data_IF_419986971072
#
_entry.id   IF_419986971072
#
_cell.length_a   1.000
_cell.length_b   1.000
_cell.length_c   1.000
_cell.angle_alpha   90.00
_cell.angle_beta   90.00
_cell.angle_gamma   90.00
#
_symmetry.space_group_name_H-M   'P 1'
#
loop_
_entity.id
_entity.type
_entity.pdbx_description
1 polymer ?
#
# COMPACT_ATOMS: atom_id res chain seq x y z
N UNK A 1 -16.89 9.65 0.89
CA UNK A 1 -15.72 9.06 0.64
C UNK A 1 -14.98 9.95 0.59
N UNK A 2 -13.50 10.57 0.88
CA UNK A 2 -12.78 10.96 0.47
C UNK A 2 -12.18 11.07 -0.62
N UNK A 3 -11.88 11.81 -1.72
CA UNK A 3 -11.78 12.12 -3.19
C UNK A 3 -10.26 12.84 -3.29
N UNK A 4 -9.73 12.00 -3.86
CA UNK A 4 -7.77 12.10 -3.77
C UNK A 4 -7.54 12.43 -5.23
N UNK A 5 -6.90 13.81 -5.55
CA UNK A 5 -6.27 13.95 -7.42
C UNK A 5 -5.14 13.58 -7.28
N UNK A 6 -4.32 12.93 -7.83
CA UNK A 6 -2.62 12.35 -8.41
C UNK A 6 -2.58 12.57 -9.81
N UNK A 7 -1.87 13.94 -10.25
CA UNK A 7 -1.10 14.07 -11.37
C UNK A 7 0.29 13.45 -11.57
N UNK A 8 0.26 13.01 -12.40
CA UNK A 8 2.03 12.63 -12.60
C UNK A 8 2.59 14.03 -13.80
N UNK A 9 3.74 14.75 -13.51
CA UNK A 9 3.90 16.05 -14.19
C UNK A 9 5.42 15.86 -14.59
N UNK A 10 5.34 15.87 -16.19
CA UNK A 10 6.91 15.89 -16.55
C UNK A 10 7.25 17.66 -16.47
N UNK A 11 7.73 17.99 -18.26
CA UNK A 11 8.20 19.45 -17.97
C UNK A 11 6.78 20.05 -18.47
N UNK A 12 6.38 20.81 -17.57
CA UNK A 12 5.13 21.85 -17.25
C UNK A 12 5.80 22.66 -18.18
N UNK A 13 6.88 23.71 -18.36
CA UNK A 13 7.30 24.72 -18.94
C UNK A 13 7.39 24.47 -20.64
N UNK A 14 7.17 23.81 -21.51
CA UNK A 14 6.98 23.03 -22.54
C UNK A 14 5.28 23.32 -23.34
N UNK A 15 4.47 23.25 -21.75
CA UNK A 15 2.79 23.12 -22.69
C UNK A 15 1.99 24.73 -23.04
N UNK A 16 1.47 24.26 -23.67
CA UNK A 16 0.97 25.52 -24.68
C UNK A 16 -0.68 25.33 -23.97
N UNK A 17 -1.56 26.55 -23.83
CA UNK A 17 -2.98 26.80 -23.83
C UNK A 17 -3.51 25.92 -24.86
N UNK A 18 -4.55 24.90 -24.34
CA UNK A 18 -5.58 24.82 -25.14
C UNK A 18 -6.82 24.50 -24.39
N UNK A 19 -7.80 23.94 -25.13
CA UNK A 19 -9.07 23.97 -24.48
C UNK A 19 -9.08 22.12 -23.89
N UNK A 20 -9.35 22.14 -22.96
CA UNK A 20 -9.81 20.88 -22.50
C UNK A 20 -11.01 20.81 -21.96
N UNK A 21 -11.60 19.91 -22.30
CA UNK A 21 -13.01 19.22 -22.07
C UNK A 21 -13.15 17.76 -20.71
N UNK A 22 -13.71 17.85 -19.99
CA UNK A 22 -13.96 16.57 -19.29
C UNK A 22 -15.72 16.57 -18.91
N UNK A 23 -16.74 15.31 -19.72
CA UNK A 23 -17.50 14.91 -19.21
C UNK A 23 -18.09 14.38 -18.39
N UNK A 24 -17.95 14.52 -17.02
CA UNK A 24 -18.81 13.61 -15.76
C UNK A 24 -19.43 12.46 -16.21
N UNK A 25 -20.13 12.76 -16.85
CA UNK A 25 -21.18 11.57 -17.68
C UNK A 25 -20.56 10.72 -18.30
N UNK A 26 -19.30 10.49 -19.16
CA UNK A 26 -19.33 9.86 -19.90
C UNK A 26 -17.86 9.28 -18.42
N UNK A 27 -17.78 10.26 -18.00
CA UNK A 27 -16.64 9.41 -16.80
C UNK A 27 -17.42 8.23 -15.92
N UNK A 28 -18.39 8.66 -15.27
CA UNK A 28 -19.49 8.21 -14.48
C UNK A 28 -19.01 8.04 -13.09
N UNK A 29 -18.56 9.32 -12.66
CA UNK A 29 -17.93 9.82 -11.79
C UNK A 29 -19.10 10.73 -10.96
N UNK A 30 -19.49 9.92 -9.80
CA UNK A 30 -20.09 10.93 -8.64
C UNK A 30 -20.43 12.06 -8.28
N UNK A 31 -20.73 12.94 -8.11
CA UNK A 31 -20.63 14.66 -7.76
C UNK A 31 -19.40 14.89 -8.29
N UNK A 32 -19.73 15.07 -9.63
CA UNK A 32 -18.89 15.75 -10.70
C UNK A 32 -19.47 16.41 -11.54
N UNK A 33 -18.96 17.58 -11.66
CA UNK A 33 -19.43 18.62 -12.82
C UNK A 33 -19.04 18.06 -14.23
N UNK A 34 -19.36 18.86 -15.33
CA UNK A 34 -18.55 18.97 -16.38
C UNK A 34 -18.05 20.40 -16.80
N UNK A 35 -16.98 19.92 -16.99
CA UNK A 35 -16.47 21.62 -17.17
C UNK A 35 -15.20 21.34 -18.54
N UNK A 36 -15.65 22.63 -19.33
CA UNK A 36 -14.28 23.28 -20.52
C UNK A 36 -13.56 24.23 -19.97
N UNK A 37 -12.43 24.50 -20.73
CA UNK A 37 -12.11 25.24 -19.57
C UNK A 37 -10.17 25.66 -20.90
N UNK A 38 -9.54 26.54 -21.21
CA UNK A 38 -9.06 26.92 -22.00
C UNK A 38 -7.34 26.91 -20.92
N UNK A 39 -6.98 26.04 -20.68
CA UNK A 39 -5.57 25.91 -20.08
C UNK A 39 -3.96 25.68 -20.32
N UNK A 40 -3.17 25.57 -19.97
CA UNK A 40 -2.03 25.17 -20.18
C UNK A 40 -1.38 23.74 -19.64
N UNK A 41 -2.40 23.46 -18.39
CA UNK A 41 -2.72 22.09 -17.80
C UNK A 41 -3.69 21.39 -17.57
N UNK A 42 -4.13 20.58 -17.18
CA UNK A 42 -5.36 19.71 -16.71
C UNK A 42 -6.03 19.77 -15.56
N UNK A 43 -5.03 19.69 -14.72
CA UNK A 43 -5.28 20.39 -13.18
C UNK A 43 -6.30 20.94 -12.76
N UNK A 44 -6.52 22.58 -13.51
CA UNK A 44 -7.84 23.05 -13.32
C UNK A 44 -8.64 22.71 -13.56
N UNK A 45 -8.77 21.69 -14.50
CA UNK A 45 -10.26 21.03 -15.14
C UNK A 45 -10.51 20.24 -14.12
N UNK A 46 -9.98 19.86 -13.89
CA UNK A 46 -9.99 18.16 -12.63
C UNK A 46 -10.20 18.83 -11.50
N UNK A 47 -9.55 19.43 -11.04
CA UNK A 47 -9.44 20.66 -9.44
C UNK A 47 -11.40 21.53 -9.89
N UNK A 48 -12.14 21.75 -10.54
CA UNK A 48 -13.30 22.24 -10.71
C UNK A 48 -14.48 21.54 -10.62
N UNK A 49 -14.15 20.60 -11.62
CA UNK A 49 -14.90 19.23 -12.05
C UNK A 49 -15.11 18.01 -10.95
N UNK A 50 -14.01 18.06 -10.37
CA UNK A 50 -14.13 16.82 -9.48
C UNK A 50 -14.18 17.41 -7.90
N UNK A 51 -13.82 18.19 -7.01
CA UNK A 51 -13.91 19.07 -6.18
C UNK A 51 -12.57 18.51 -5.06
N UNK A 52 -11.57 17.64 -5.55
CA UNK A 52 -10.62 16.63 -4.31
C UNK A 52 -10.48 17.41 -3.30
N UNK A 53 -10.57 16.34 -2.20
CA UNK A 53 -10.41 16.91 -1.07
C UNK A 53 -8.75 16.83 -0.61
N UNK A 54 -8.17 16.69 -1.42
CA UNK A 54 -6.65 17.11 -1.68
C UNK A 54 -5.96 16.81 -3.02
N UNK A 55 -4.79 17.39 -3.67
CA UNK A 55 -4.54 17.06 -4.92
C UNK A 55 -2.66 17.18 -4.89
N UNK A 56 -2.78 16.02 -5.77
CA UNK A 56 -1.08 15.69 -5.17
C UNK A 56 -0.19 15.85 -6.74
N UNK A 57 0.77 17.06 -6.75
CA UNK A 57 1.20 16.77 -7.91
C UNK A 57 2.28 16.16 -8.09
N UNK A 58 2.81 15.39 -8.98
CA UNK A 58 4.12 14.33 -8.47
C UNK A 58 5.21 15.21 -9.99
N UNK A 59 6.14 15.19 -9.61
CA UNK A 59 7.54 16.13 -10.43
C UNK A 59 8.72 15.22 -10.71
N UNK A 60 9.52 15.63 -11.25
CA UNK A 60 11.19 15.14 -11.22
C UNK A 60 11.54 15.98 -10.60
N UNK A 61 12.87 15.54 -10.14
CA UNK A 61 14.01 16.34 -9.95
C UNK A 61 15.18 16.93 -11.36
N UNK A 62 14.71 16.04 -12.57
CA UNK A 62 14.98 16.62 -13.09
C UNK A 62 15.13 18.21 -14.14
N UNK A 63 14.00 18.62 -13.44
CA UNK A 63 13.36 20.01 -13.87
C UNK A 63 14.24 21.09 -13.05
N UNK A 64 15.44 20.82 -11.96
CA UNK A 64 15.88 21.65 -11.71
C UNK A 64 16.93 22.95 -12.35
N UNK A 65 16.85 23.80 -12.27
CA UNK A 65 17.47 24.56 -13.30
C UNK A 65 17.04 25.22 -14.61
N UNK A 66 15.60 24.14 -14.68
CA UNK A 66 14.81 24.33 -15.91
C UNK A 66 14.34 26.12 -16.07
N UNK A 67 14.51 26.82 -17.02
CA UNK A 67 14.46 27.84 -17.47
C UNK A 67 13.94 28.26 -18.92
N UNK A 68 13.10 28.81 -18.98
CA UNK A 68 12.25 29.50 -19.60
C UNK A 68 12.49 31.46 -20.28
N UNK A 69 12.72 32.03 -21.60
CA UNK A 69 13.22 33.32 -21.11
C UNK A 69 11.50 33.59 -20.28
N UNK A 70 12.29 34.76 -19.46
CA UNK A 70 11.55 35.37 -18.06
C UNK A 70 10.90 34.82 -16.84
N UNK A 71 11.75 33.30 -16.57
CA UNK A 71 11.15 32.86 -15.61
C UNK A 71 12.33 32.79 -13.99
N UNK A 72 11.86 31.69 -13.14
CA UNK A 72 12.42 31.90 -11.72
C UNK A 72 14.34 31.43 -12.50
N UNK A 73 15.12 32.48 -12.27
CA UNK A 73 16.51 32.60 -12.33
C UNK A 73 16.97 31.30 -12.19
N UNK A 74 17.86 30.60 -12.90
CA UNK A 74 19.07 29.35 -12.72
C UNK A 74 19.75 29.54 -10.80
N UNK A 75 20.21 28.87 -9.67
CA UNK A 75 20.69 29.19 -8.71
C UNK A 75 21.61 27.55 -8.80
N UNK A 76 22.50 28.17 -7.69
CA UNK A 76 23.52 26.95 -7.50
C UNK A 76 22.66 26.30 -6.38
N UNK A 77 23.03 25.21 -6.81
CA UNK A 77 22.63 24.05 -6.01
C UNK A 77 23.47 23.06 -5.41
N UNK A 78 24.16 23.01 -4.19
CA UNK A 78 25.06 22.25 -3.34
C UNK A 78 24.54 21.30 -2.61
N UNK A 79 23.10 21.13 -2.51
CA UNK A 79 22.57 20.05 -1.53
C UNK A 79 20.92 19.12 -2.98
N UNK A 80 20.74 18.29 -1.73
CA UNK A 80 19.43 17.43 -2.56
C UNK A 80 18.14 18.26 -2.43
N UNK A 81 18.60 19.09 -1.11
CA UNK A 81 17.46 19.34 -0.33
C UNK A 81 17.55 21.04 -1.07
N UNK A 82 18.23 21.43 -1.60
CA UNK A 82 18.11 22.78 -2.37
C UNK A 82 18.01 22.50 -3.94
N UNK A 83 17.97 21.37 -4.85
CA UNK A 83 17.68 20.54 -5.74
C UNK A 83 15.87 20.36 -5.73
N UNK A 84 15.34 19.95 -4.33
CA UNK A 84 13.93 20.02 -4.33
C UNK A 84 13.24 21.50 -4.07
N UNK A 85 13.99 21.92 -3.31
CA UNK A 85 13.30 23.20 -3.24
C UNK A 85 13.19 24.12 -4.72
N UNK A 86 14.43 23.83 -5.13
CA UNK A 86 14.61 24.78 -6.30
C UNK A 86 13.32 24.56 -7.74
N UNK A 87 12.68 22.74 -7.76
CA UNK A 87 11.96 22.16 -8.30
C UNK A 87 10.37 23.02 -7.98
N UNK A 88 10.27 22.84 -6.47
CA UNK A 88 9.02 23.33 -5.76
C UNK A 88 8.67 24.78 -6.43
N UNK A 89 9.89 25.23 -6.31
CA UNK A 89 9.61 26.76 -6.43
C UNK A 89 9.30 26.95 -8.34
N UNK A 90 9.96 26.40 -9.20
CA UNK A 90 9.47 26.68 -10.36
C UNK A 90 8.17 26.34 -10.99
N UNK A 91 8.21 25.04 -9.98
CA UNK A 91 6.45 24.36 -10.70
C UNK A 91 5.40 25.29 -10.05
N UNK A 92 5.47 25.68 -8.42
CA UNK A 92 4.71 27.15 -7.94
C UNK A 92 4.86 28.38 -8.82
N UNK A 93 5.69 28.15 -9.25
CA UNK A 93 5.81 30.00 -10.22
C UNK A 93 4.94 29.43 -11.46
N UNK A 94 5.07 28.19 -12.17
CA UNK A 94 4.27 27.95 -13.46
C UNK A 94 2.99 27.73 -13.08
N UNK A 95 2.19 27.32 -11.85
CA UNK A 95 0.78 27.56 -11.35
C UNK A 95 0.51 29.00 -11.30
N UNK A 96 1.05 29.66 -10.84
CA UNK A 96 0.68 31.12 -10.24
C UNK A 96 0.87 31.83 -11.61
N UNK A 97 2.22 31.34 -12.33
CA UNK A 97 2.35 32.64 -13.68
C UNK A 97 1.39 32.03 -15.04
N UNK A 98 1.22 30.66 -15.00
CA UNK A 98 1.15 30.19 -16.21
C UNK A 98 -0.33 29.62 -16.03
N UNK A 99 -0.92 29.09 -15.79
CA UNK A 99 -1.89 28.00 -14.83
C UNK A 99 -3.32 29.25 -14.28
N UNK A 100 -3.01 29.81 -13.27
CA UNK A 100 -4.05 30.40 -12.67
C UNK A 100 -4.15 32.12 -13.34
N UNK A 101 -3.53 32.38 -14.86
CA UNK A 101 -4.11 33.54 -15.51
C UNK A 101 -5.38 33.62 -16.41
N UNK A 102 -5.33 32.10 -16.58
CA UNK A 102 -6.63 31.29 -17.20
C UNK A 102 -7.71 31.09 -16.64
N UNK A 103 -7.58 31.64 -15.11
CA UNK A 103 -8.96 31.30 -14.01
C UNK A 103 -9.76 32.68 -13.46
N UNK A 104 -10.95 32.45 -13.36
CA UNK A 104 -11.64 33.50 -12.80
C UNK A 104 -10.67 33.81 -11.60
N UNK A 105 -10.99 34.64 -10.49
CA UNK A 105 -10.77 34.98 -9.40
C UNK A 105 -11.18 33.82 -7.94
N UNK A 106 -12.44 33.14 -8.25
CA UNK A 106 -12.84 32.53 -7.71
C UNK A 106 -12.19 31.00 -7.37
N UNK A 107 -11.92 30.80 -9.15
CA UNK A 107 -11.07 28.97 -9.24
C UNK A 107 -9.78 29.42 -9.18
N UNK A 108 -8.87 30.61 -9.18
CA UNK A 108 -7.77 30.55 -8.56
C UNK A 108 -7.49 30.13 -7.18
N UNK A 109 -8.48 30.04 -6.27
CA UNK A 109 -8.11 29.61 -5.02
C UNK A 109 -8.14 27.80 -4.55
N UNK A 110 -8.77 27.28 -5.66
CA UNK A 110 -8.64 26.15 -6.10
C UNK A 110 -7.12 25.25 -6.11
N UNK A 111 -6.25 26.13 -6.23
CA UNK A 111 -4.87 25.47 -6.27
C UNK A 111 -4.01 25.95 -5.63
N UNK A 112 -4.09 27.03 -4.71
CA UNK A 112 -3.51 27.36 -3.38
C UNK A 112 -3.10 26.25 -2.42
N UNK A 113 -4.14 25.10 -2.80
CA UNK A 113 -3.70 23.66 -1.36
C UNK A 113 -2.62 22.49 -2.25
N UNK A 114 -2.29 23.13 -3.43
CA UNK A 114 -1.61 22.13 -4.32
C UNK A 114 -0.53 21.26 -3.78
N UNK A 115 -0.31 20.13 -3.68
CA UNK A 115 0.67 19.57 -2.72
C UNK A 115 1.85 18.88 -3.96
N UNK A 116 2.48 19.71 -4.16
CA UNK A 116 3.88 19.78 -5.07
C UNK A 116 4.76 18.57 -4.80
N UNK A 117 5.45 17.36 -4.99
CA UNK A 117 6.34 16.52 -4.22
C UNK A 117 7.16 15.90 -5.96
N UNK A 118 8.33 16.30 -5.38
CA UNK A 118 9.53 16.28 -6.22
C UNK A 118 10.16 14.55 -5.74
N UNK A 119 10.39 13.82 -7.17
CA UNK A 119 10.61 12.99 -7.08
C UNK A 119 12.14 12.57 -7.90
N UNK A 120 12.66 11.47 -7.25
CA UNK A 120 13.96 10.92 -8.39
C UNK A 120 13.52 10.45 -9.90
N UNK A 121 14.39 11.45 -10.64
CA UNK A 121 14.20 11.13 -11.79
C UNK A 121 15.35 10.54 -12.83
N UNK A 122 15.47 10.33 -13.86
CA UNK A 122 16.61 9.68 -14.41
C UNK A 122 17.16 10.72 -16.00
N UNK A 123 17.68 10.97 -16.62
CA UNK A 123 18.20 11.18 -17.47
C UNK A 123 19.28 12.60 -17.88
N UNK A 124 19.87 12.92 -19.29
CA UNK A 124 20.65 14.34 -19.53
C UNK A 124 19.79 14.90 -19.91
N UNK A 125 19.79 16.50 -19.59
CA UNK A 125 19.27 17.48 -20.01
C UNK A 125 19.89 18.88 -19.67
N UNK A 126 20.02 19.53 -20.81
CA UNK A 126 20.48 21.09 -21.23
C UNK A 126 20.64 21.42 -19.47
N UNK A 127 19.80 21.46 -18.23
CA UNK A 127 19.57 22.25 -17.29
C UNK A 127 20.22 21.32 -16.25
N UNK A 128 20.34 19.94 -16.06
CA UNK A 128 20.51 19.10 -15.22
C UNK A 128 21.05 17.59 -15.79
N UNK A 129 22.01 17.12 -15.22
CA UNK A 129 22.12 15.84 -15.63
C UNK A 129 21.81 14.77 -14.05
N UNK A 130 20.64 13.82 -14.36
CA UNK A 130 20.55 13.58 -13.03
C UNK A 130 20.90 11.34 -13.20
N UNK A 131 21.15 11.17 -12.14
CA UNK A 131 21.75 9.59 -12.78
C UNK A 131 21.77 8.68 -11.46
N UNK A 132 21.13 7.35 -11.51
CA UNK A 132 20.83 6.74 -10.66
C UNK A 132 19.92 5.64 -11.01
N UNK A 133 19.06 4.92 -10.20
CA UNK A 133 18.28 3.52 -10.42
C UNK A 133 16.35 4.58 -10.57
N UNK A 134 15.93 3.76 -11.93
CA UNK A 134 15.07 3.89 -12.20
C UNK A 134 13.52 3.62 -10.87
N UNK A 135 14.18 3.00 -10.84
CA UNK A 135 13.18 2.28 -9.55
C UNK A 135 13.43 2.86 -7.79
N UNK A 136 14.28 3.49 -7.99
CA UNK A 136 14.10 5.12 -7.18
C UNK A 136 12.53 5.81 -6.95
N UNK A 137 12.11 6.02 -8.02
CA UNK A 137 11.32 6.87 -8.14
C UNK A 137 9.94 5.88 -7.97
N UNK A 138 9.65 4.57 -8.56
CA UNK A 138 8.65 4.04 -7.61
C UNK A 138 8.60 3.64 -6.32
N UNK A 139 10.01 3.69 -5.50
CA UNK A 139 10.19 3.64 -4.05
C UNK A 139 9.84 5.00 -3.14
N UNK A 140 9.80 5.79 -3.93
CA UNK A 140 9.62 7.50 -3.01
C UNK A 140 8.09 7.58 -3.37
N UNK A 141 7.51 7.06 -4.34
CA UNK A 141 6.38 7.46 -4.73
C UNK A 141 5.57 6.17 -4.10
N UNK A 142 5.91 5.55 -3.89
CA UNK A 142 5.21 4.03 -2.93
C UNK A 142 5.33 4.63 -1.54
N UNK A 143 6.27 5.75 -0.62
CA UNK A 143 6.58 6.34 0.58
C UNK A 143 5.48 7.58 0.51
N UNK A 144 5.91 7.60 0.10
CA UNK A 144 5.26 10.02 -0.30
C UNK A 144 3.42 9.01 -0.53
N UNK A 145 2.95 7.91 -1.10
CA UNK A 145 1.67 7.87 -1.17
C UNK A 145 1.13 7.08 0.21
N UNK A 146 2.04 6.26 0.57
CA UNK A 146 1.62 5.25 1.85
C UNK A 146 1.63 6.65 2.87
N UNK A 147 2.07 7.88 3.06
CA UNK A 147 2.02 8.73 3.89
C UNK A 147 0.06 9.60 3.69
N UNK A 148 0.61 10.02 2.38
CA UNK A 148 -0.38 11.04 2.12
C UNK A 148 -2.00 10.05 1.91
N UNK A 149 -2.17 8.83 1.42
CA UNK A 149 -3.02 8.68 1.20
C UNK A 149 -4.12 8.45 2.75
N UNK A 150 -5.48 8.56 2.29
CA UNK A 150 -6.01 8.51 3.50
C UNK A 150 -6.29 7.36 3.83
N UNK A 151 -6.71 7.03 5.38
CA UNK A 151 -7.60 5.59 5.89
C UNK A 151 -8.99 6.00 5.97
N UNK A 152 -10.00 5.13 5.21
CA UNK A 152 -11.02 4.91 4.98
C UNK A 152 -11.43 4.71 3.81
N UNK A 153 -12.91 4.91 3.45
CA UNK A 153 -13.44 5.09 2.38
C UNK A 153 -12.91 6.08 1.25
N UNK A 154 -12.34 5.32 -0.12
CA UNK A 154 -11.49 6.23 -1.01
C UNK A 154 -11.57 6.41 -2.23
N UNK A 155 -11.79 7.34 -3.04
CA UNK A 155 -11.93 7.43 -4.36
C UNK A 155 -10.10 7.96 -5.37
N UNK A 156 -9.90 7.77 -5.57
CA UNK A 156 -8.65 8.33 -6.06
C UNK A 156 -8.44 8.35 -8.09
N UNK A 157 -8.25 9.62 -8.24
CA UNK A 157 -8.05 9.82 -9.65
C UNK A 157 -6.96 9.92 -9.62
N UNK A 158 -6.27 9.58 -10.64
CA UNK A 158 -4.87 9.53 -11.37
C UNK A 158 -4.80 10.14 -12.77
N UNK A 159 -4.53 11.23 -13.11
CA UNK A 159 -4.10 12.13 -14.39
C UNK A 159 -3.03 11.88 -14.61
N UNK A 160 -2.37 11.07 -15.88
CA UNK A 160 -1.89 10.22 -16.43
C UNK A 160 -1.17 11.77 -17.63
N UNK A 161 -1.90 12.66 -18.11
CA UNK A 161 -1.63 13.42 -19.10
C UNK A 161 -0.37 14.11 -19.50
N UNK A 162 0.66 14.41 -18.23
CA UNK A 162 1.49 14.98 -18.27
C UNK A 162 2.34 14.25 -17.95
N UNK A 163 2.26 12.79 -17.65
CA UNK A 163 3.37 12.06 -17.13
C UNK A 163 4.13 11.80 -18.72
N UNK A 164 5.41 11.36 -18.25
CA UNK A 164 6.79 11.05 -18.84
C UNK A 164 7.19 9.62 -18.69
N UNK A 165 7.62 9.52 -19.94
CA UNK A 165 8.42 8.32 -20.17
C UNK A 165 8.20 6.83 -18.62
N UNK A 166 8.51 6.73 -18.00
CA UNK A 166 8.20 5.95 -16.33
C UNK A 166 7.39 5.80 -15.48
N UNK A 167 7.12 7.59 -15.31
CA UNK A 167 5.88 8.04 -14.57
C UNK A 167 5.13 7.37 -14.36
N UNK A 168 4.33 7.13 -15.72
CA UNK A 168 2.63 7.05 -15.47
C UNK A 168 2.39 6.01 -15.02
N UNK A 169 3.93 4.74 -15.16
CA UNK A 169 3.32 2.88 -15.38
C UNK A 169 4.01 3.17 -14.09
N UNK A 170 5.03 3.32 -13.42
CA UNK A 170 5.07 3.31 -11.86
C UNK A 170 4.38 3.83 -11.00
N UNK A 171 3.80 5.05 -11.30
CA UNK A 171 2.65 5.68 -10.20
C UNK A 171 1.68 4.79 -10.03
N UNK A 172 1.11 4.56 -11.24
CA UNK A 172 -0.31 3.45 -11.55
C UNK A 172 0.38 1.80 -10.37
N UNK A 173 1.02 1.45 -10.85
CA UNK A 173 1.76 0.04 -10.28
C UNK A 173 1.76 0.89 -8.55
N UNK A 174 2.56 1.99 -8.13
CA UNK A 174 1.98 2.01 -6.77
C UNK A 174 0.65 2.11 -5.95
N UNK A 175 0.38 2.78 -6.77
CA UNK A 175 -1.33 3.38 -6.27
C UNK A 175 -2.09 1.90 -6.16
N UNK A 176 -2.26 1.30 -7.29
CA UNK A 176 -3.27 -0.25 -7.27
C UNK A 176 -2.28 -0.82 -5.98
N UNK A 177 -0.82 -1.03 -5.55
CA UNK A 177 -0.41 -1.91 -4.34
C UNK A 177 -1.18 -1.84 -2.98
N UNK A 178 -1.08 0.28 -3.05
CA UNK A 178 -1.65 0.80 -1.30
C UNK A 178 -2.99 0.78 -1.47
N UNK A 179 -3.74 0.80 -2.43
CA UNK A 179 -5.29 0.99 -2.72
C UNK A 179 -5.77 -0.79 -2.76
N UNK A 180 -5.00 -1.72 -2.99
CA UNK A 180 -5.37 -3.22 -2.61
C UNK A 180 -5.14 -3.30 -0.96
N UNK A 181 -4.60 -2.84 -0.54
CA UNK A 181 -3.65 -2.72 0.53
C UNK A 181 -5.28 -2.26 1.49
N UNK A 182 -5.72 -0.84 0.95
CA UNK A 182 -7.12 -0.28 1.77
C UNK A 182 -8.02 -0.95 1.52
N UNK A 183 -8.57 -2.13 0.59
CA UNK A 183 -9.15 -3.05 0.05
C UNK A 183 -9.50 -3.56 1.02
N UNK A 184 -8.60 -4.32 2.08
CA UNK A 184 -8.79 -5.06 3.08
C UNK A 184 -9.66 -4.54 3.95
N UNK A 185 -10.27 -3.50 4.02
CA UNK A 185 -11.03 -3.03 5.04
C UNK A 185 -12.10 -1.77 4.92
N UNK A 186 -11.71 -1.37 3.40
CA UNK A 186 -12.81 -0.22 3.03
C UNK A 186 -12.77 -0.62 1.57
N UNK A 187 -13.76 0.27 0.97
CA UNK A 187 -13.74 0.85 0.21
C UNK A 187 -12.93 1.66 -0.73
N UNK A 188 -11.94 1.02 -2.20
CA UNK A 188 -11.11 1.55 -2.48
C UNK A 188 -11.41 1.83 -3.95
N UNK A 189 -11.31 3.01 -4.72
CA UNK A 189 -11.79 3.22 -6.15
C UNK A 189 -10.17 3.82 -6.92
N UNK A 190 -10.39 3.41 -8.28
CA UNK A 190 -9.23 4.01 -8.76
C UNK A 190 -9.67 4.64 -10.14
N UNK A 191 -9.58 5.95 -10.58
CA UNK A 191 -10.23 6.15 -12.00
C UNK A 191 -8.76 7.07 -12.49
N UNK A 192 -8.40 6.18 -13.22
CA UNK A 192 -7.23 6.58 -14.45
C UNK A 192 -8.07 7.67 -15.64
N UNK A 193 -7.26 8.76 -15.49
CA UNK A 193 -8.14 9.67 -16.47
C UNK A 193 -6.61 10.10 -17.56
N UNK A 194 -6.64 10.73 -18.49
CA UNK A 194 -5.89 11.16 -19.76
C UNK A 194 -6.72 11.58 -20.91
N UNK A 195 -5.84 12.85 -21.00
CA UNK A 195 -6.82 13.51 -22.06
C UNK A 195 -5.94 12.93 -23.80
N UNK A 196 -6.75 13.33 -24.24
CA UNK A 196 -6.79 13.37 -26.03
C UNK A 196 -4.92 14.05 -25.89
N UNK A 197 -4.06 13.79 -26.65
CA UNK A 197 -2.89 14.12 -27.35
C UNK A 197 -2.88 15.75 -27.70
N UNK A 198 -2.00 16.26 -27.16
CA UNK A 198 -1.65 17.57 -27.95
C UNK A 198 -1.14 17.80 -29.26
N UNK A 199 -2.18 18.95 -30.10
CA UNK A 199 -1.65 18.93 -31.45
C UNK A 199 0.35 19.06 -31.78
N UNK A 200 0.55 18.05 -32.78
CA UNK A 200 2.00 18.03 -33.08
C UNK A 200 2.02 17.99 -34.48
N UNK A 201 3.32 18.66 -34.91
CA UNK A 201 3.36 18.85 -36.52
C UNK A 201 3.96 20.53 -37.09
N UNK A 202 3.98 20.91 -38.12
CA UNK A 202 4.48 22.04 -39.21
C UNK A 202 3.75 23.36 -38.16
N UNK A 203 4.68 24.21 -37.84
CA UNK A 203 4.02 25.47 -37.09
C UNK A 203 2.62 25.88 -37.24
N UNK A 204 2.49 26.18 -38.46
CA UNK A 204 1.40 26.66 -38.94
C UNK A 204 0.30 26.30 -39.43
N UNK A 205 0.33 24.67 -39.36
CA UNK A 205 -1.23 23.95 -39.19
C UNK A 205 -1.49 23.80 -37.87
N UNK A 206 -0.06 23.80 -36.79
CA UNK A 206 -0.01 23.12 -35.05
C UNK A 206 -1.41 24.60 -35.14
N UNK A 207 -0.76 26.18 -35.24
CA UNK A 207 -1.16 26.75 -34.19
C UNK A 207 -2.49 27.04 -35.07
N UNK A 208 -3.24 27.05 -36.43
CA UNK A 208 -4.36 27.20 -36.94
C UNK A 208 -5.46 25.58 -35.79
N UNK A 209 -4.94 24.68 -36.64
CA UNK A 209 -5.53 23.16 -35.09
C UNK A 209 -5.59 23.56 -33.73
N UNK A 210 -4.73 24.13 -32.99
CA UNK A 210 -4.98 24.51 -31.64
C UNK A 210 -5.93 25.06 -31.05
N UNK A 211 -6.64 26.44 -31.88
CA UNK A 211 -7.70 27.07 -32.04
C UNK A 211 -9.00 26.81 -31.81
N UNK A 212 -9.05 25.25 -32.48
CA UNK A 212 -10.30 24.76 -32.94
C UNK A 212 -10.27 23.44 -32.43
N UNK A 213 -9.13 22.94 -31.46
CA UNK A 213 -9.16 21.86 -30.87
C UNK A 213 -9.55 22.04 -29.20
N UNK A 214 -10.53 21.01 -29.16
CA UNK A 214 -11.04 20.84 -27.35
C UNK A 214 -10.27 19.45 -26.97
N UNK A 215 -9.53 19.04 -26.34
CA UNK A 215 -8.71 17.86 -25.98
C UNK A 215 -9.76 16.88 -24.90
N UNK A 216 -10.54 15.98 -25.28
CA UNK A 216 -11.79 15.64 -24.17
C UNK A 216 -10.22 14.39 -23.18
N UNK A 217 -10.37 14.65 -22.10
CA UNK A 217 -10.27 14.05 -20.79
C UNK A 217 -11.06 12.66 -21.23
N UNK A 218 -10.41 11.38 -21.14
CA UNK A 218 -10.83 10.39 -20.98
C UNK A 218 -10.62 9.30 -19.87
N UNK A 219 -11.99 8.33 -19.61
CA UNK A 219 -11.52 7.49 -18.78
C UNK A 219 -10.73 6.17 -19.02
N UNK A 220 -9.37 5.96 -18.82
CA UNK A 220 -8.67 5.20 -19.15
C UNK A 220 -9.53 3.67 -18.43
N UNK A 221 -9.56 3.99 -17.26
CA UNK A 221 -9.80 2.43 -16.36
C UNK A 221 -10.29 3.31 -15.29
N UNK A 222 -11.30 2.50 -14.71
CA UNK A 222 -12.22 2.77 -13.52
C UNK A 222 -12.38 1.09 -12.80
N UNK A 223 -11.86 0.96 -11.68
CA UNK A 223 -11.94 0.24 -10.65
C UNK A 223 -12.08 0.59 -9.01
N UNK A 224 -13.14 -0.62 -9.00
CA UNK A 224 -13.07 -0.70 -7.37
C UNK A 224 -12.26 -1.71 -6.84
N UNK A 225 -11.61 -1.61 -6.22
CA UNK A 225 -10.38 -2.17 -5.91
C UNK A 225 -10.68 -3.51 -5.28
N UNK A 226 -10.39 -4.95 -4.98
CA UNK A 226 -10.49 -5.91 -4.17
C UNK A 226 -8.67 -5.89 -3.25
N UNK A 227 -8.91 -6.63 -2.26
CA UNK A 227 -7.73 -6.93 -1.26
C UNK A 227 -7.13 -7.60 -2.09
N UNK A 228 -5.47 -7.26 -2.27
CA UNK A 228 -4.47 -7.80 -3.51
C UNK A 228 -3.32 -8.49 -2.01
N UNK A 229 -3.24 -9.45 -1.99
CA UNK A 229 -2.09 -10.08 -1.09
C UNK A 229 -0.87 -9.59 -1.31
N UNK A 230 0.13 -10.08 -0.69
CA UNK A 230 1.33 -9.19 -0.39
C UNK A 230 2.78 -10.52 -0.64
N UNK A 231 2.47 -10.86 -1.26
CA UNK A 231 3.80 -11.99 -1.26
C UNK A 231 5.16 -11.46 -1.56
N UNK A 232 5.40 -10.57 -0.39
CA UNK A 232 7.36 -10.07 -0.28
C UNK A 232 7.44 -10.15 1.15
N UNK A 233 8.46 -10.51 1.14
CA UNK A 233 9.46 -10.51 2.46
C UNK A 233 10.03 -8.98 2.63
N UNK A 234 10.44 -8.92 3.97
CA UNK A 234 11.50 -7.95 4.50
C UNK A 234 12.84 -8.93 5.02
N UNK A 235 13.95 -9.34 4.45
CA UNK A 235 15.18 -10.01 4.75
C UNK A 235 15.51 -10.16 6.21
N UNK A 236 15.65 -8.64 6.76
CA UNK A 236 16.47 -9.11 8.55
C UNK A 236 15.16 -8.89 9.08
N UNK A 237 13.84 -8.95 9.04
CA UNK A 237 12.62 -9.13 9.90
C UNK A 237 11.77 -10.54 9.76
N UNK A 238 12.18 -11.47 10.13
CA UNK A 238 11.57 -12.31 9.62
C UNK A 238 9.65 -12.49 10.48
N UNK A 239 9.73 -11.89 10.63
CA UNK A 239 8.42 -11.61 12.48
C UNK A 239 7.41 -10.54 11.27
N UNK A 240 7.72 -9.71 10.77
CA UNK A 240 7.21 -8.67 9.27
C UNK A 240 6.96 -9.52 8.63
N UNK A 241 7.91 -11.05 7.61
CA UNK A 241 7.38 -11.40 7.02
C UNK A 241 6.19 -12.41 7.34
N UNK A 242 6.13 -13.07 8.64
CA UNK A 242 5.37 -13.55 9.16
C UNK A 242 3.90 -12.71 9.23
N UNK A 243 4.02 -11.88 9.21
CA UNK A 243 2.60 -11.00 9.62
C UNK A 243 2.40 -10.93 8.63
N UNK A 244 2.72 -10.11 6.95
CA UNK A 244 2.74 -10.35 5.88
C UNK A 244 2.27 -11.42 5.10
N UNK A 245 2.22 -12.81 5.81
CA UNK A 245 1.64 -14.24 5.68
C UNK A 245 0.89 -14.46 6.09
N UNK A 246 0.39 -13.74 7.12
CA UNK A 246 -0.58 -13.74 8.13
C UNK A 246 -1.68 -13.69 7.36
N UNK A 247 -2.04 -12.10 6.47
CA UNK A 247 -2.63 -11.31 6.01
C UNK A 247 -3.17 -11.91 4.83
N UNK A 248 -1.84 -12.40 4.51
CA UNK A 248 -1.83 -13.12 2.68
C UNK A 248 -2.27 -14.21 2.48
N UNK A 249 -2.35 -15.25 3.84
CA UNK A 249 -2.59 -16.40 3.23
C UNK A 249 -3.80 -17.09 4.15
N UNK A 250 -4.40 -15.87 4.89
CA UNK A 250 -5.70 -16.15 6.51
C UNK A 250 -4.89 -16.79 7.55
N UNK A 251 -3.89 -16.08 8.13
CA UNK A 251 -3.53 -17.25 9.66
C UNK A 251 -3.87 -16.24 10.79
N UNK A 252 -4.85 -16.15 11.32
CA UNK A 252 -5.35 -15.27 11.92
C UNK A 252 -5.25 -14.98 13.40
N UNK A 253 -4.22 -16.50 14.05
CA UNK A 253 -3.21 -16.53 15.02
C UNK A 253 -1.83 -15.96 14.69
N UNK A 254 -1.38 -16.11 13.83
CA UNK A 254 -0.25 -15.65 12.93
C UNK A 254 0.03 -13.78 12.90
N UNK A 255 -1.60 -12.92 12.55
CA UNK A 255 -2.10 -12.00 12.37
C UNK A 255 -1.72 -11.64 14.11
N UNK A 256 -2.65 -11.88 14.48
CA UNK A 256 -2.06 -11.67 16.39
C UNK A 256 -1.35 -11.76 17.32
N UNK A 257 -0.14 -12.80 16.82
CA UNK A 257 1.38 -13.18 17.58
C UNK A 257 2.16 -12.54 16.77
N UNK A 258 2.14 -12.05 15.28
CA UNK A 258 3.38 -11.02 15.20
C UNK A 258 3.10 -9.82 14.37
N UNK A 259 1.89 -9.45 14.66
CA UNK A 259 1.49 -7.88 14.37
C UNK A 259 2.57 -6.63 15.24
N UNK A 260 3.12 -5.80 13.60
CA UNK A 260 4.37 -5.35 14.06
C UNK A 260 3.97 -4.05 14.59
N UNK A 261 4.89 -3.29 15.54
CA UNK A 261 4.77 -2.15 15.40
C UNK A 261 4.21 -0.83 14.51
N UNK A 262 3.55 -0.23 14.35
CA UNK A 262 3.39 0.91 12.84
C UNK A 262 5.18 1.79 13.68
N UNK A 263 5.21 2.22 14.82
CA UNK A 263 6.24 3.12 14.66
C UNK A 263 7.35 2.44 14.34
N UNK A 264 8.07 1.10 14.51
CA UNK A 264 9.01 0.52 14.37
C UNK A 264 9.12 0.53 13.01
N UNK A 265 8.21 0.24 11.80
CA UNK A 265 8.19 -0.41 10.67
C UNK A 265 8.25 1.37 10.16
N UNK A 266 7.38 2.25 10.83
CA UNK A 266 7.52 3.65 10.37
C UNK A 266 9.11 4.67 10.27
N UNK A 267 9.90 4.12 11.56
CA UNK A 267 11.67 4.25 11.88
C UNK A 267 12.31 3.43 10.65
N UNK A 268 11.94 2.43 10.57
CA UNK A 268 13.10 1.40 9.21
C UNK A 268 12.45 1.88 8.13
N UNK A 269 11.63 2.49 7.77
CA UNK A 269 11.20 3.20 6.45
C UNK A 269 11.56 4.69 6.24
N UNK A 270 11.73 5.41 7.20
CA UNK A 270 12.32 6.63 7.46
C UNK A 270 13.82 6.84 7.10
N UNK A 271 14.32 5.65 8.36
CA UNK A 271 15.97 5.34 8.03
C UNK A 271 16.35 4.80 7.11
N UNK A 272 15.91 3.83 5.91
CA UNK A 272 16.25 3.52 4.60
C UNK A 272 15.72 4.54 4.07
N UNK A 273 15.08 5.60 3.71
CA UNK A 273 14.91 6.83 3.01
C UNK A 273 16.06 7.88 3.28
N UNK A 274 16.04 8.61 4.63
CA UNK A 274 16.87 8.92 4.87
C UNK A 274 18.50 8.58 4.05
N UNK A 275 19.32 7.21 4.45
CA UNK A 275 20.23 6.54 4.12
C UNK A 275 20.53 6.83 2.56
N UNK A 276 19.32 6.92 1.59
CA UNK A 276 19.55 6.75 0.28
C UNK A 276 19.50 8.60 0.42
N UNK A 277 18.74 9.30 0.89
CA UNK A 277 18.61 11.08 0.66
C UNK A 277 20.30 11.24 0.69
N UNK A 278 21.18 10.92 2.26
CA UNK A 278 22.52 11.28 2.42
C UNK A 278 23.41 10.28 1.19
N UNK A 279 23.26 9.88 0.69
CA UNK A 279 24.12 8.92 -0.92
C UNK A 279 23.64 9.85 -1.75
N UNK A 280 23.00 11.27 -1.72
CA UNK A 280 22.69 11.44 -3.03
C UNK A 280 23.92 12.78 -3.09
N UNK A 281 24.42 12.44 -4.01
CA UNK A 281 25.61 13.66 -4.90
C UNK A 281 25.03 14.69 -5.64
N UNK A 282 25.44 16.37 -4.64
CA UNK A 282 24.78 17.09 -6.23
C UNK A 282 26.03 18.02 -6.01
N UNK A 283 26.64 18.39 -7.15
CA UNK A 283 27.48 19.26 -7.64
C UNK A 283 27.59 19.70 -8.72
N UNK A 284 27.94 21.18 -9.06
CA UNK A 284 28.17 22.02 -10.32
C UNK A 284 29.11 21.92 -11.05
N UNK A 285 29.18 21.05 -12.23
CA UNK A 285 30.37 21.29 -12.86
C UNK A 285 29.75 21.09 -14.70
N UNK A 286 30.88 21.19 -15.80
CA UNK A 286 30.64 21.51 -16.95
C UNK A 286 30.36 19.88 -17.79
N UNK A 287 29.46 20.48 -18.31
CA UNK A 287 29.29 18.50 -19.24
C UNK A 287 30.16 18.19 -20.17
N UNK A 288 29.61 17.47 -20.91
CA UNK A 288 30.91 16.98 -21.80
C UNK A 288 30.62 18.06 -23.28
N UNK A 289 29.79 18.79 -23.26
CA UNK A 289 29.86 20.16 -24.33
C UNK A 289 30.31 20.92 -23.58
N UNK A 290 30.99 21.32 -22.35
CA UNK A 290 31.58 22.32 -21.71
C UNK A 290 30.54 23.45 -21.23
N UNK A 291 29.17 23.44 -20.77
CA UNK A 291 27.98 23.77 -20.75
C UNK A 291 27.99 23.38 -18.64
N UNK A 292 28.40 24.13 -17.98
CA UNK A 292 28.20 24.25 -16.18
C UNK A 292 26.55 24.28 -15.92
N UNK A 293 26.28 22.82 -15.87
CA UNK A 293 25.13 22.97 -15.06
C UNK A 293 24.79 21.61 -13.76
N UNK A 294 23.57 21.77 -13.11
CA UNK A 294 23.63 20.58 -11.72
C UNK A 294 24.18 19.49 -12.10
N UNK A 295 24.67 18.18 -11.56
CA UNK A 295 24.88 16.85 -11.55
C UNK A 295 23.79 16.32 -10.11
N UNK A 296 23.52 15.54 -10.10
CA UNK A 296 22.62 14.76 -9.30
C UNK A 296 22.87 13.20 -9.41
N UNK A 297 23.79 12.94 -8.62
CA UNK A 297 24.37 11.21 -8.63
C UNK A 297 23.71 10.51 -7.47
N UNK A 298 22.95 9.36 -7.49
CA UNK A 298 22.34 9.00 -6.78
C UNK A 298 23.32 7.32 -6.46
N UNK A 299 24.19 7.53 -5.07
CA UNK A 299 25.17 6.42 -5.14
C UNK A 299 24.19 5.30 -4.33
N UNK A 300 23.01 5.45 -3.72
CA UNK A 300 22.75 4.12 -3.12
C UNK A 300 21.09 4.05 -3.91
N UNK A 301 20.48 3.16 -4.21
CA UNK A 301 19.19 2.98 -4.65
C UNK A 301 18.22 1.91 -3.79
N UNK A 302 16.85 2.22 -3.73
CA UNK A 302 16.36 1.92 -3.02
C UNK A 302 15.38 0.54 -2.94
N UNK A 303 15.49 -0.44 -1.44
CA UNK A 303 15.60 -1.82 -2.04
C UNK A 303 14.46 -2.37 -2.32
N UNK A 304 14.12 -3.69 -2.78
CA UNK A 304 12.69 -4.20 -2.83
C UNK A 304 12.18 -4.43 -1.27
N UNK A 305 13.13 -4.44 -0.19
CA UNK A 305 12.42 -4.94 1.73
C UNK A 305 12.10 -3.81 1.89
N UNK A 306 12.80 -2.09 1.33
CA UNK A 306 12.03 -0.92 1.99
C UNK A 306 10.95 -1.20 1.09
N UNK A 307 10.66 -1.28 -0.09
CA UNK A 307 9.38 -0.80 -0.59
C UNK A 307 8.35 -1.94 0.00
N UNK A 308 8.70 -3.21 0.47
CA UNK A 308 7.70 -4.10 0.80
C UNK A 308 7.76 -3.53 2.21
N UNK A 309 8.06 -3.09 3.24
CA UNK A 309 8.11 -2.38 4.40
C UNK A 309 7.39 -1.22 4.02
N UNK A 310 7.60 -0.16 3.46
CA UNK A 310 6.49 0.99 2.78
C UNK A 310 4.98 0.66 2.96
N UNK A 311 4.81 -0.10 2.48
CA UNK A 311 3.73 -1.74 1.83
C UNK A 311 2.99 -1.98 3.30
N UNK A 312 3.90 -2.53 4.18
CA UNK A 312 3.75 -2.75 5.71
C UNK A 312 3.14 -1.78 6.69
N UNK A 313 4.13 -0.46 6.35
CA UNK A 313 3.45 0.67 6.79
C UNK A 313 1.99 0.97 6.21
N UNK A 314 1.80 0.68 5.10
CA UNK A 314 0.37 1.42 4.85
C UNK A 314 -0.29 0.88 5.38
N UNK A 315 -0.07 -0.97 5.47
CA UNK A 315 -1.25 -1.61 5.76
C UNK A 315 -1.51 -1.41 7.25
N UNK A 316 -0.28 -1.24 8.49
CA UNK A 316 -0.32 -1.14 9.64
C UNK A 316 -0.91 0.43 9.92
N UNK A 317 -1.16 1.32 8.97
CA UNK A 317 -2.21 2.57 9.23
C UNK A 317 -3.31 1.70 9.10
N UNK A 318 -3.78 1.28 7.95
CA UNK A 318 -5.12 0.85 7.43
C UNK A 318 -5.55 0.25 8.78
N UNK A 319 -4.88 -1.06 9.08
CA UNK A 319 -5.10 -2.19 10.25
C UNK A 319 -5.61 -1.63 11.72
N UNK A 320 -4.68 -0.63 11.88
CA UNK A 320 -4.59 0.26 13.33
C UNK A 320 -5.93 0.88 13.59
N UNK A 321 -7.19 1.10 12.39
CA UNK A 321 -8.18 1.58 12.75
C UNK A 321 -9.24 1.01 13.36
N UNK A 322 -8.80 -0.57 12.87
CA UNK A 322 -9.89 -1.16 13.44
C UNK A 322 -9.48 -2.71 14.45
N UNK A 323 -7.66 -3.01 14.42
CA UNK A 323 -7.26 -3.63 15.03
C UNK A 323 -6.33 -3.15 16.57
N UNK A 324 -6.56 -3.14 17.70
CA UNK A 324 -6.25 -2.56 18.94
C UNK A 324 -5.27 -3.79 19.62
N UNK A 325 -4.52 -3.47 20.21
CA UNK A 325 -3.92 -4.17 21.61
C UNK A 325 -3.05 -5.30 20.99
N UNK A 326 -2.63 -5.48 19.70
CA UNK A 326 -1.88 -6.37 19.14
C UNK A 326 -0.47 -5.88 19.12
N UNK A 327 0.78 -6.50 18.94
CA UNK A 327 0.54 -8.01 19.15
C UNK A 327 0.09 -8.72 20.70
N UNK A 328 -0.31 -9.46 20.51
CA UNK A 328 -0.56 -10.66 21.84
C UNK A 328 0.07 -12.20 21.44
N UNK A 329 0.58 -12.18 22.80
CA UNK A 329 0.82 -13.71 23.19
C UNK A 329 -0.07 -15.13 22.99
N UNK A 330 -1.75 -14.48 23.47
CA UNK A 330 -2.23 -15.59 23.30
C UNK A 330 -3.84 -14.49 23.00
N UNK A 331 -4.78 -15.50 22.69
CA UNK A 331 -5.38 -15.24 21.55
C UNK A 331 -6.91 -15.91 21.56
N UNK A 332 -8.19 -15.39 22.09
CA UNK A 332 -8.90 -16.33 22.24
C UNK A 332 -9.79 -16.76 21.25
N UNK A 333 -10.59 -17.79 21.16
CA UNK A 333 -11.61 -17.68 20.16
C UNK A 333 -12.40 -17.10 19.38
N UNK A 334 -12.80 -15.82 20.04
CA UNK A 334 -13.81 -14.87 19.71
C UNK A 334 -12.91 -13.68 19.46
N UNK A 335 -11.85 -13.58 19.44
CA UNK A 335 -10.97 -12.89 18.79
C UNK A 335 -10.54 -13.46 17.65
N UNK A 336 -10.10 -14.79 17.18
CA UNK A 336 -9.76 -15.33 15.91
C UNK A 336 -10.90 -14.59 14.99
N UNK A 337 -12.29 -15.30 15.68
CA UNK A 337 -13.34 -14.92 14.44
C UNK A 337 -13.82 -13.20 14.59
N UNK A 338 -13.20 -12.55 14.82
CA UNK A 338 -12.97 -11.30 15.15
C UNK A 338 -12.14 -11.03 13.63
N UNK A 339 -10.99 -10.93 14.20
CA UNK A 339 -9.87 -11.32 13.06
C UNK A 339 -10.65 -11.69 11.50
N UNK A 340 -11.11 -12.78 11.68
CA UNK A 340 -10.99 -13.10 10.56
C UNK A 340 -12.14 -13.01 9.90
N UNK A 341 -13.51 -12.55 10.55
CA UNK A 341 -14.32 -11.24 9.86
C UNK A 341 -14.35 -10.27 9.33
N UNK A 342 -13.31 -9.51 9.94
CA UNK A 342 -13.12 -8.07 9.40
C UNK A 342 -11.99 -8.24 8.59
N UNK A 343 -10.70 -9.23 8.47
CA UNK A 343 -10.04 -8.64 7.62
C UNK A 343 -9.97 -9.57 6.17
N UNK A 344 -10.76 -11.00 6.09
CA UNK A 344 -10.57 -11.94 5.14
C UNK A 344 -12.14 -12.10 4.77
N UNK A 345 -13.07 -10.97 5.00
CA UNK A 345 -14.68 -10.74 4.41
C UNK A 345 -14.57 -10.18 2.79
N UNK A 346 -13.83 -9.41 2.44
CA UNK A 346 -13.71 -9.43 1.56
C UNK A 346 -12.92 -10.41 0.48
N UNK A 347 -12.28 -11.46 0.75
CA UNK A 347 -11.47 -12.42 0.33
C UNK A 347 -12.54 -13.64 0.69
N UNK A 348 -13.42 -13.83 -0.69
CA UNK A 348 -14.34 -15.06 -0.34
C UNK A 348 -13.63 -16.51 -0.08
N UNK A 349 -12.58 -17.06 -1.24
CA UNK A 349 -11.95 -17.94 -0.75
C UNK A 349 -11.06 -18.33 0.73
N UNK A 350 -10.08 -17.24 0.91
CA UNK A 350 -9.65 -17.43 2.49
C UNK A 350 -10.68 -17.40 3.53
N UNK A 351 -11.54 -16.49 3.23
CA UNK A 351 -12.76 -15.93 4.58
C UNK A 351 -13.30 -17.92 4.70
N UNK A 352 -14.23 -17.96 3.92
CA UNK A 352 -14.52 -19.55 3.99
C UNK A 352 -13.35 -20.61 4.66
N UNK A 353 -12.42 -20.44 3.97
CA UNK A 353 -11.54 -21.72 4.77
C UNK A 353 -11.36 -21.38 6.13
N UNK A 354 -10.84 -20.11 6.42
CA UNK A 354 -10.88 -19.80 7.62
C UNK A 354 -11.93 -19.96 8.91
N UNK A 355 -12.92 -19.28 8.49
CA UNK A 355 -14.13 -19.96 8.70
C UNK A 355 -14.58 -21.14 9.33
N UNK A 356 -14.67 -21.90 8.34
CA UNK A 356 -14.71 -23.58 8.72
C UNK A 356 -13.90 -24.01 9.49
N UNK A 357 -12.34 -23.80 9.44
CA UNK A 357 -11.08 -24.03 10.49
C UNK A 357 -11.80 -23.11 12.06
N UNK A 358 -12.14 -22.01 12.12
CA UNK A 358 -12.88 -21.56 13.29
C UNK A 358 -13.73 -22.33 13.94
N UNK A 359 -14.61 -22.67 12.87
CA UNK A 359 -15.77 -23.55 13.28
C UNK A 359 -15.86 -24.94 14.29
N UNK A 360 -14.43 -25.32 13.41
CA UNK A 360 -14.33 -26.66 14.18
C UNK A 360 -13.89 -26.60 15.49
N UNK A 361 -12.63 -25.60 15.47
CA UNK A 361 -12.60 -25.17 16.94
C UNK A 361 -13.40 -24.70 17.96
N UNK A 362 -14.58 -24.16 17.49
CA UNK A 362 -15.17 -23.70 18.53
C UNK A 362 -16.33 -25.36 19.01
N UNK A 363 -16.40 -26.02 17.89
CA UNK A 363 -17.05 -27.58 18.36
C UNK A 363 -16.46 -28.14 18.95
N UNK A 364 -14.75 -27.78 18.94
CA UNK A 364 -14.30 -28.83 19.75
C UNK A 364 -14.01 -28.15 21.43
N UNK A 365 -14.36 -26.71 21.37
CA UNK A 365 -14.07 -25.99 22.64
C UNK A 365 -15.40 -26.64 23.27
N UNK A 366 -16.27 -26.84 22.53
CA UNK A 366 -17.81 -26.68 23.05
C UNK A 366 -17.86 -28.30 23.85
N UNK A 367 -17.21 -29.27 22.87
CA UNK A 367 -16.99 -30.97 23.45
C UNK A 367 -15.89 -30.65 24.87
N UNK A 368 -15.21 -29.81 24.68
CA UNK A 368 -13.90 -29.88 25.60
C UNK A 368 -14.44 -29.52 27.02
N UNK A 369 -15.37 -28.22 27.06
CA UNK A 369 -16.18 -27.99 28.41
C UNK A 369 -17.24 -29.02 28.70
N UNK A 370 -18.28 -29.70 27.66
CA UNK A 370 -19.44 -30.74 28.06
C UNK A 370 -18.17 -31.82 28.90
N UNK A 371 -16.74 -32.28 28.60
CA UNK A 371 -16.02 -33.08 29.37
C UNK A 371 -16.29 -32.99 30.19
N UNK A 372 -15.41 -31.60 30.51
CA UNK A 372 -14.50 -31.24 31.79
C UNK A 372 -15.90 -31.57 32.45
N UNK A 373 -17.12 -31.57 32.81
CA UNK A 373 -18.39 -31.03 33.67
C UNK A 373 -18.43 -32.71 33.85
N UNK A 374 -18.02 -33.36 33.30
CA UNK A 374 -18.23 -35.33 33.84
C UNK A 374 -17.47 -35.63 34.92
N UNK A 375 -17.77 -36.49 35.53
CA UNK A 375 -16.72 -37.23 36.80
C UNK A 375 -16.15 -37.97 36.53
N UNK A 376 -16.08 -39.00 35.02
CA UNK A 376 -15.20 -39.29 34.49
C UNK A 376 -14.50 -39.06 33.27
N UNK A 377 -14.70 -37.53 33.41
CA UNK A 377 -14.50 -36.76 32.07
C UNK A 377 -12.90 -37.16 31.25
N UNK A 378 -12.45 -37.00 30.06
CA UNK A 378 -11.41 -37.65 29.67
C UNK A 378 -10.14 -36.17 29.04
N UNK A 379 -10.59 -34.84 29.71
CA UNK A 379 -9.96 -34.13 29.79
C UNK A 379 -8.60 -34.49 30.43
N UNK A 380 -7.38 -33.38 29.63
CA UNK A 380 -6.14 -33.79 29.94
C UNK A 380 -6.29 -32.37 31.12
N UNK A 381 -5.36 -32.86 32.38
CA UNK A 381 -5.19 -31.44 33.50
C UNK A 381 -4.77 -30.23 32.92
N UNK A 382 -3.67 -31.03 31.91
CA UNK A 382 -3.05 -29.62 31.31
C UNK A 382 -3.85 -28.70 30.23
N UNK A 383 -4.93 -28.63 29.91
CA UNK A 383 -5.84 -28.25 29.40
C UNK A 383 -6.53 -26.76 30.26
N UNK A 384 -6.76 -27.66 31.52
CA UNK A 384 -7.07 -26.40 32.48
C UNK A 384 -5.76 -25.71 33.21
N UNK A 385 -4.30 -26.13 32.81
CA UNK A 385 -3.22 -25.41 33.13
C UNK A 385 -2.62 -24.89 32.76
N UNK A 386 -1.89 -23.69 33.38
CA UNK A 386 -0.80 -22.41 32.87
C UNK A 386 -0.02 -22.45 31.23
N UNK A 387 0.27 -23.69 30.95
CA UNK A 387 1.23 -24.51 29.96
C UNK A 387 0.50 -24.67 28.58
N UNK A 388 -1.41 -24.70 29.23
CA UNK A 388 -2.06 -25.57 27.41
C UNK A 388 -1.57 -26.76 27.67
N UNK A 389 -2.21 -27.11 26.54
CA UNK A 389 -1.89 -28.50 25.80
C UNK A 389 -1.66 -28.08 24.27
N UNK A 390 -0.74 -28.94 23.77
CA UNK A 390 -0.34 -29.10 21.93
C UNK A 390 -2.02 -29.30 21.46
N UNK A 391 -2.66 -28.78 20.27
CA UNK A 391 -3.97 -29.22 19.72
C UNK A 391 -4.07 -30.14 19.36
N UNK A 392 -2.93 -30.57 18.64
CA UNK A 392 -3.32 -32.45 17.96
C UNK A 392 -3.29 -33.20 19.26
N UNK A 393 -2.98 -32.81 20.50
CA UNK A 393 -3.03 -33.99 22.01
C UNK A 393 -4.70 -33.95 21.98
N UNK A 394 -5.18 -32.51 21.78
CA UNK A 394 -6.83 -32.49 21.98
C UNK A 394 -7.65 -33.05 21.47
N UNK A 395 -7.20 -33.36 20.12
CA UNK A 395 -7.43 -33.72 18.78
C UNK A 395 -7.75 -35.51 18.89
N UNK A 396 -6.80 -35.97 19.70
CA UNK A 396 -6.27 -37.13 19.98
C UNK A 396 -7.14 -37.99 21.07
N UNK A 397 -7.47 -36.96 21.99
CA UNK A 397 -8.19 -37.36 23.08
C UNK A 397 -9.71 -37.32 22.64
N UNK A 398 -10.05 -36.27 22.06
CA UNK A 398 -11.43 -36.32 21.19
C UNK A 398 -12.13 -37.57 20.25
N UNK A 399 -11.39 -38.15 19.49
CA UNK A 399 -11.59 -39.63 18.32
C UNK A 399 -10.95 -40.56 19.20
N UNK A 400 -11.03 -40.39 19.85
CA UNK A 400 -10.51 -42.19 20.59
C UNK A 400 -11.15 -43.15 19.87
N UNK A 401 -11.73 -43.28 18.93
CA UNK A 401 -11.68 -44.57 17.83
C UNK A 401 -11.09 -44.70 16.44
N UNK A 402 -9.41 -43.61 16.67
CA UNK A 402 -8.70 -44.16 15.69
C UNK A 402 -7.94 -44.83 15.55
N UNK A 403 -8.46 -46.14 16.09
CA UNK A 403 -7.41 -47.46 15.89
C UNK A 403 -7.30 -47.82 14.92
N UNK A 404 -6.18 -47.78 14.13
CA UNK A 404 -5.93 -48.83 13.56
C UNK A 404 -5.29 -47.60 11.93
N UNK A 405 -3.95 -47.29 11.98
CA UNK A 405 -3.92 -47.05 10.37
C UNK A 405 -2.86 -45.52 10.37
N UNK A 406 -3.40 -44.12 10.84
CA UNK A 406 -3.02 -43.10 10.67
C UNK A 406 -2.18 -42.83 12.28
N UNK A 407 -1.48 -43.18 12.67
CA UNK A 407 -0.88 -42.85 13.65
C UNK A 407 0.20 -41.73 13.89
N UNK A 408 0.09 -40.65 13.07
CA UNK A 408 1.11 -39.86 12.98
C UNK A 408 0.94 -38.61 12.68
N UNK A 409 0.69 -38.02 13.78
CA UNK A 409 0.62 -36.56 14.21
C UNK A 409 2.00 -36.73 13.20
N UNK A 410 2.40 -35.87 12.46
CA UNK A 410 3.41 -36.19 11.68
C UNK A 410 4.28 -35.24 12.36
N UNK A 411 5.56 -35.53 12.73
CA UNK A 411 6.77 -35.39 13.79
C UNK A 411 7.09 -34.01 12.96
N UNK A 412 6.98 -34.22 11.12
CA UNK A 412 7.43 -33.65 10.49
C UNK A 412 6.49 -32.53 9.88
N UNK A 413 6.03 -31.64 10.71
CA UNK A 413 5.77 -30.33 10.25
C UNK A 413 5.84 -29.52 8.76
N UNK A 414 4.78 -29.84 7.88
CA UNK A 414 4.93 -29.48 6.75
C UNK A 414 4.30 -27.98 6.51
N UNK A 415 5.03 -27.34 5.96
CA UNK A 415 4.37 -25.74 4.94
C UNK A 415 3.02 -26.22 4.64
N UNK A 416 2.60 -26.73 3.44
CA UNK A 416 1.12 -26.94 2.78
C UNK A 416 0.39 -27.46 3.86
N UNK A 417 0.74 -28.37 5.25
CA UNK A 417 -0.67 -28.35 6.08
C UNK A 417 -0.94 -27.09 7.12
N UNK A 418 0.54 -26.32 7.39
CA UNK A 418 0.20 -25.31 8.04
C UNK A 418 -0.65 -23.61 7.14
N UNK A 419 -0.55 -23.86 5.81
CA UNK A 419 -1.22 -23.05 4.92
C UNK A 419 -2.59 -23.80 5.06
N UNK A 420 -2.90 -24.93 5.15
CA UNK A 420 -4.01 -25.67 4.55
C UNK A 420 -5.14 -25.53 6.01
N UNK A 421 -4.60 -25.31 6.78
CA UNK A 421 -5.02 -25.06 8.69
C UNK A 421 -5.01 -23.72 8.84
N UNK A 422 -5.18 -23.04 8.02
CA UNK A 422 -5.26 -21.44 7.89
C UNK A 422 -3.84 -21.07 9.62
N UNK A 423 -3.09 -21.57 9.66
CA UNK A 423 -1.58 -21.44 10.33
C UNK A 423 -2.17 -22.56 11.77
N UNK A 424 -3.26 -23.27 11.79
CA UNK A 424 -3.88 -24.04 12.85
C UNK A 424 -2.78 -24.89 13.43
N UNK A 425 -1.81 -25.09 12.79
CA UNK A 425 -0.49 -26.09 12.56
C UNK A 425 -0.97 -26.90 13.85
N UNK A 426 -1.33 -28.67 13.89
CA UNK A 426 -1.17 -29.23 15.52
C UNK A 426 -0.25 -29.16 16.38
N UNK A 427 0.92 -29.24 15.61
CA UNK A 427 2.04 -29.51 16.87
C UNK A 427 2.33 -28.16 17.19
N UNK A 428 2.23 -26.72 16.41
CA UNK A 428 2.74 -25.56 16.43
C UNK A 428 1.72 -25.05 17.79
N UNK A 429 0.40 -25.24 17.80
CA UNK A 429 -0.18 -24.95 18.56
C UNK A 429 -0.45 -25.32 19.69
N UNK A 430 -0.54 -24.49 20.33
CA UNK A 430 -1.04 -24.94 22.12
C UNK A 430 -2.29 -24.12 22.07
N UNK A 431 -2.95 -24.86 23.27
CA UNK A 431 -4.71 -24.75 23.55
C UNK A 431 -4.68 -24.62 24.89
N UNK A 432 -5.42 -23.70 25.27
CA UNK A 432 -5.85 -24.05 27.10
C UNK A 432 -7.57 -23.22 26.91
N UNK A 433 -8.08 -23.92 28.43
CA UNK A 433 -8.75 -23.17 28.62
C UNK A 433 -9.03 -22.25 29.59
N UNK A 434 -9.46 -21.29 29.61
CA UNK A 434 -9.70 -20.11 30.60
C UNK A 434 -10.83 -19.79 30.97
N UNK A 435 -10.94 -19.39 32.39
CA UNK A 435 -12.34 -18.61 32.30
C UNK A 435 -12.19 -16.98 32.38
N UNK A 436 -13.06 -16.63 31.69
CA UNK A 436 -13.48 -15.39 31.37
C UNK A 436 -14.62 -14.85 32.03
N UNK A 437 -14.22 -13.60 32.60
CA UNK A 437 -15.34 -12.73 33.42
C UNK A 437 -16.26 -11.66 32.34
N UNK A 438 -17.10 -12.48 31.70
CA UNK A 438 -18.27 -11.86 31.29
C UNK A 438 -18.73 -10.92 32.53
N UNK A 439 -18.54 -9.24 32.03
CA UNK A 439 -19.38 -8.04 32.76
C UNK A 439 -20.28 -8.35 33.92
N UNK A 440 -19.86 -7.60 34.91
CA UNK A 440 -20.19 -7.11 36.64
C UNK A 440 -21.56 -8.23 36.29
N UNK A 441 -21.77 -9.21 37.04
CA UNK A 441 -22.70 -10.25 37.58
C UNK A 441 -22.96 -11.39 36.92
N UNK A 442 -22.24 -12.03 35.64
CA UNK A 442 -22.13 -12.92 34.51
C UNK A 442 -21.39 -14.21 35.30
N UNK A 443 -22.10 -15.18 35.22
CA UNK A 443 -21.15 -16.77 35.25
C UNK A 443 -19.96 -16.48 34.75
N UNK A 444 -18.87 -16.93 35.48
CA UNK A 444 -17.30 -16.96 34.18
C UNK A 444 -17.60 -18.29 32.95
N UNK A 445 -17.17 -17.45 32.08
CA UNK A 445 -17.33 -18.22 30.69
C UNK A 445 -16.28 -19.10 30.55
N UNK A 446 -16.19 -20.20 30.16
CA UNK A 446 -14.60 -20.89 29.61
C UNK A 446 -14.47 -20.99 28.35
N UNK A 447 -13.57 -20.18 27.64
CA UNK A 447 -13.07 -19.97 26.22
C UNK A 447 -11.61 -20.60 26.36
N UNK A 448 -11.43 -21.43 24.83
CA UNK A 448 -10.17 -21.42 24.35
C UNK A 448 -9.38 -20.29 24.38
N UNK A 449 -8.02 -20.41 24.77
CA UNK A 449 -7.07 -19.56 24.03
C UNK A 449 -5.76 -20.03 23.36
N UNK A 450 -5.68 -19.31 22.74
CA UNK A 450 -4.94 -20.19 21.65
C UNK A 450 -2.91 -19.24 21.66
N UNK A 451 -1.65 -20.15 21.04
CA UNK A 451 -0.70 -19.63 21.49
C UNK A 451 0.26 -20.72 20.29
N UNK A 452 1.14 -19.86 19.62
CA UNK A 452 2.19 -20.65 19.15
C UNK A 452 2.92 -21.14 20.34
N UNK A 453 3.34 -22.51 20.64
CA UNK A 453 4.50 -23.03 21.25
C UNK A 453 5.96 -22.94 20.82
N UNK A 454 6.28 -22.80 19.48
CA UNK A 454 7.45 -22.19 19.02
C UNK A 454 7.02 -21.28 18.20
N UNK A 455 7.09 -19.45 18.94
CA UNK A 455 7.27 -18.99 18.12
C UNK A 455 7.91 -18.54 16.96
N UNK A 456 9.65 -18.80 17.03
CA UNK A 456 10.69 -18.70 15.88
C UNK A 456 10.08 -19.97 15.01
N UNK A 457 9.51 -20.98 15.29
CA UNK A 457 9.30 -22.24 14.22
C UNK A 457 7.84 -21.19 13.46
N UNK A 458 6.89 -21.13 14.49
CA UNK A 458 5.77 -19.95 13.34
C UNK A 458 6.23 -19.43 12.68
N UNK A 459 7.10 -18.72 13.03
CA UNK A 459 7.56 -17.58 12.14
C UNK A 459 7.76 -18.27 10.80
N UNK A 460 8.87 -18.81 11.13
CA UNK A 460 9.84 -19.71 9.64
C UNK A 460 8.46 -19.88 9.10
N UNK A 461 8.09 -20.37 9.30
CA UNK A 461 6.50 -21.43 8.81
C UNK A 461 5.71 -20.67 7.69
N UNK A 462 5.37 -19.38 8.50
CA UNK A 462 4.45 -18.25 7.92
C UNK A 462 5.58 -17.61 6.69
N UNK A 463 6.64 -17.54 6.77
CA UNK A 463 7.86 -17.15 5.49
C UNK A 463 8.09 -17.88 4.70
N UNK A 464 7.58 -18.97 5.17
CA UNK A 464 8.27 -20.32 4.29
C UNK A 464 6.80 -20.13 3.40
N UNK A 465 5.45 -20.06 3.60
CA UNK A 465 4.45 -20.14 3.41
C UNK A 465 4.31 -18.78 2.57
N UNK A 466 5.06 -18.03 2.41
CA UNK A 466 4.95 -16.59 1.78
C UNK A 466 5.33 -17.06 0.18
N UNK A 467 6.71 -17.79 0.34
CA UNK A 467 7.38 -17.87 -0.72
C UNK A 467 6.97 -19.34 -1.18
N UNK A 468 6.34 -19.99 -0.60
CA UNK A 468 5.71 -21.49 -0.94
C UNK A 468 5.40 -21.38 -2.47
N UNK A 469 5.34 -22.24 -3.75
CA UNK A 469 5.35 -22.20 -4.90
C UNK A 469 5.34 -23.86 -4.94
N UNK A 470 4.15 -24.34 -5.32
CA UNK A 470 3.86 -26.02 -5.85
C UNK A 470 4.95 -26.06 -7.22
N UNK A 471 5.66 -27.22 -6.47
CA UNK A 471 6.54 -27.25 -7.97
C UNK A 471 6.06 -28.19 -8.52
N UNK A 472 4.94 -27.68 -9.27
CA UNK A 472 4.06 -28.89 -10.23
C UNK A 472 3.59 -28.23 -11.11
N UNK A 473 3.34 -27.01 -11.01
CA UNK A 473 2.32 -25.74 -11.87
C UNK A 473 3.29 -25.16 -12.55
N UNK A 474 4.23 -25.64 -13.70
CA UNK A 474 4.53 -24.72 -14.76
C UNK A 474 3.53 -24.68 -15.59
N UNK A 475 3.01 -23.16 -15.71
CA UNK A 475 2.09 -22.84 -16.81
C UNK A 475 2.69 -22.57 -17.69
#
# INVERSE_FOLDING_TARGET
>A
MKRVLIATWGNPFQWEPIWYRLDCESLGIKDCRSVELKNVSTLPVLMKALRPHRAIVLVLDTLTNLTLRNDVKPKEVGSYEGVVEDVQERVKWFIENRIKPHLDEEDRALLDDVEVVVLPGVGEFDNVSVEGDVLDFYSVVLKVLAERLPVGDTEVILDLTHGVNFMPVLTYRALKALLGVLAYLYTARLYVVNSEPFPQGQREWKEKIKELSVLNMKLVEALELRPRPLYSTVSDRPEWSAFISSVTNGFPLAFATFYPSTKDVGAYVEKGYQDFLDAIEVCIKPDPAGERKAHIFRRKALSRDFRTAVKLYYMLRVFGTVFNGYPKKEVTLDELFDISSKLFAKMPRIGIVVEDQLCELKNLQGWAIAELGKKRGRIPKSLVGKKGIVLGELYRVRNQNFTSGGNSVNRNIKVRNFIAHSGFEFNTVSVKLEDTIRVKGGRAEKVFVFSYRDKGLASQLCVDALTYRNQGVVC
#
